data_IF_277397842033
#
_entry.id   IF_277397842033
#
_cell.length_a   1.000
_cell.length_b   1.000
_cell.length_c   1.000
_cell.angle_alpha   90.00
_cell.angle_beta   90.00
_cell.angle_gamma   90.00
#
_symmetry.space_group_name_H-M   'P 1'
#
loop_
_entity.id
_entity.type
_entity.pdbx_description
1 polymer ?
#
# COMPACT_ATOMS: atom_id res chain seq x y z
N UNK A 1 -8.27 -0.96 -17.07
CA UNK A 1 -7.55 0.36 -16.42
C UNK A 1 -5.62 0.27 -17.14
N UNK A 2 -5.05 1.41 -17.00
CA UNK A 2 -4.04 1.70 -17.50
C UNK A 2 -2.57 2.45 -15.90
N UNK A 3 -1.67 2.22 -16.14
CA UNK A 3 -0.83 2.45 -15.05
C UNK A 3 -0.89 4.11 -14.60
N UNK A 4 -1.58 4.77 -15.59
CA UNK A 4 -1.87 6.51 -15.21
C UNK A 4 -3.44 6.51 -14.33
N UNK A 5 -4.29 5.49 -15.14
CA UNK A 5 -5.67 5.68 -14.10
C UNK A 5 -5.18 5.10 -12.80
N UNK A 6 -4.52 3.95 -12.29
CA UNK A 6 -4.45 3.32 -11.14
C UNK A 6 -3.34 4.13 -10.31
N UNK A 7 -2.41 5.10 -10.95
CA UNK A 7 -1.86 5.96 -9.99
C UNK A 7 -2.62 7.46 -9.95
N UNK A 8 -3.81 7.59 -10.47
CA UNK A 8 -4.66 8.55 -10.32
C UNK A 8 -5.60 8.48 -9.29
N UNK A 9 -6.18 7.11 -9.36
CA UNK A 9 -6.84 6.96 -8.30
C UNK A 9 -6.28 7.18 -6.97
N UNK A 10 -5.03 6.20 -6.77
CA UNK A 10 -4.42 6.04 -5.46
C UNK A 10 -4.44 7.94 -5.31
N UNK A 11 -3.92 8.21 -6.23
CA UNK A 11 -3.52 9.52 -5.38
C UNK A 11 -4.65 10.69 -4.77
N UNK A 12 -6.22 10.43 -5.51
CA UNK A 12 -7.53 10.39 -4.87
C UNK A 12 -7.92 10.26 -3.81
N UNK A 13 -7.72 9.20 -3.48
CA UNK A 13 -7.41 7.93 -2.25
C UNK A 13 -6.63 8.34 -0.85
N UNK A 14 -5.28 9.77 -1.56
CA UNK A 14 -4.74 10.30 -0.53
C UNK A 14 -3.36 9.21 -0.33
N UNK A 15 -3.66 8.09 -0.72
CA UNK A 15 -2.65 6.92 -0.05
C UNK A 15 -1.15 7.16 -0.73
N UNK A 16 -0.25 6.52 0.12
CA UNK A 16 1.07 6.30 -0.04
C UNK A 16 1.18 5.15 -1.22
N UNK A 17 1.92 4.95 -1.99
CA UNK A 17 2.49 3.68 -2.29
C UNK A 17 2.34 2.19 -1.33
N UNK A 18 2.92 2.33 -0.14
CA UNK A 18 3.37 1.81 1.24
C UNK A 18 1.97 1.37 1.69
N UNK A 19 1.32 2.19 1.79
CA UNK A 19 -0.52 2.07 2.51
C UNK A 19 -1.25 1.56 1.22
N UNK A 20 -1.50 1.65 -0.05
CA UNK A 20 -1.94 1.06 -0.89
C UNK A 20 -1.58 -0.25 -0.87
N UNK A 21 -0.10 -0.15 -0.85
CA UNK A 21 0.58 -2.04 -0.52
C UNK A 21 -0.37 -2.75 0.51
N UNK A 22 -0.23 -1.86 1.31
CA UNK A 22 -0.90 -2.53 2.92
C UNK A 22 -2.52 -2.82 2.34
N UNK A 23 -3.19 -1.81 2.20
CA UNK A 23 -4.26 -1.80 1.92
C UNK A 23 -4.81 -3.16 0.66
N UNK A 24 -4.03 -3.58 -0.23
CA UNK A 24 -4.07 -4.60 -0.90
C UNK A 24 -3.56 -5.59 -0.70
N UNK A 25 -3.03 -5.97 0.67
CA UNK A 25 -2.34 -7.31 1.03
C UNK A 25 -1.18 -7.28 0.44
N UNK A 26 -0.66 -6.65 -0.61
CA UNK A 26 0.73 -6.85 -0.76
C UNK A 26 1.97 -6.39 0.42
N UNK A 27 2.92 -7.37 0.28
CA UNK A 27 4.19 -6.92 1.55
C UNK A 27 5.53 -5.95 1.25
N UNK A 28 5.20 -5.34 -0.31
CA UNK A 28 5.95 -4.56 -0.41
C UNK A 28 5.56 -3.23 -1.62
N UNK A 29 5.49 -2.01 -1.59
CA UNK A 29 5.30 -1.27 -1.92
C UNK A 29 5.71 -0.79 -3.74
N UNK A 30 7.56 -1.99 -3.85
CA UNK A 30 7.76 -1.65 -5.02
C UNK A 30 6.39 -2.57 -5.81
N UNK A 31 5.80 -3.50 -5.51
CA UNK A 31 4.69 -4.27 -5.77
C UNK A 31 3.45 -2.73 -7.26
N UNK A 32 3.01 -2.13 -6.07
CA UNK A 32 2.50 -0.60 -6.41
C UNK A 32 3.29 -0.19 -7.68
N UNK A 33 4.78 0.52 -7.09
CA UNK A 33 5.52 1.37 -7.84
C UNK A 33 5.59 0.44 -9.44
N UNK A 34 5.58 -1.14 -9.50
CA UNK A 34 5.85 -1.30 -10.82
C UNK A 34 4.38 -1.57 -11.57
N UNK A 35 3.41 -1.31 -10.93
CA UNK A 35 2.03 -0.99 -11.83
C UNK A 35 1.90 0.61 -11.99
N UNK A 36 2.58 1.58 -11.32
CA UNK A 36 2.23 3.25 -11.68
C UNK A 36 3.80 3.34 -12.12
N UNK A 37 4.68 2.68 -13.10
CA UNK A 37 5.79 2.89 -13.72
C UNK A 37 5.33 3.64 -15.28
N UNK A 38 6.21 4.34 -15.57
CA UNK A 38 6.20 4.98 -17.09
C UNK A 38 6.50 3.84 -18.01
N UNK A 39 7.79 3.35 -17.59
CA UNK A 39 8.34 2.74 -18.44
C UNK A 39 8.35 1.43 -17.92
N UNK A 40 8.09 0.63 -18.77
CA UNK A 40 7.60 -1.25 -19.14
C UNK A 40 6.16 -1.71 -17.60
N UNK A 41 5.56 -0.86 -17.71
CA UNK A 41 4.85 -1.04 -16.26
C UNK A 41 4.06 -2.42 -15.94
N UNK A 42 4.22 -2.96 -14.55
CA UNK A 42 3.42 -4.32 -15.18
C UNK A 42 2.25 -4.47 -15.28
N UNK A 43 1.71 -5.13 -15.59
CA UNK A 43 0.18 -5.43 -16.12
C UNK A 43 -0.68 -5.56 -14.77
N UNK A 44 -1.61 -4.60 -14.80
CA UNK A 44 -2.34 -4.30 -13.84
C UNK A 44 -3.69 -5.40 -13.72
N UNK A 45 -3.99 -6.38 -13.06
CA UNK A 45 -4.70 -7.40 -13.23
C UNK A 45 -6.78 -6.97 -13.37
N UNK A 46 -6.96 -7.47 -14.00
CA UNK A 46 -8.75 -6.62 -13.90
C UNK A 46 -9.30 -6.89 -12.65
N UNK A 47 -9.10 -7.98 -11.82
CA UNK A 47 -9.71 -7.93 -10.58
C UNK A 47 -9.10 -6.80 -9.73
N UNK A 48 -7.73 -6.50 -10.06
CA UNK A 48 -7.21 -5.21 -8.93
C UNK A 48 -7.62 -3.67 -9.53
N UNK A 49 -7.74 -3.73 -10.93
CA UNK A 49 -8.75 -2.79 -11.54
C UNK A 49 -9.84 -2.36 -11.08
N UNK A 50 -10.95 -3.67 -10.82
CA UNK A 50 -12.12 -3.30 -10.73
C UNK A 50 -12.28 -3.08 -8.56
N UNK A 51 -11.48 -3.72 -8.00
CA UNK A 51 -11.19 -3.08 -6.48
C UNK A 51 -10.63 -1.74 -6.31
N UNK A 52 -9.87 -1.08 -7.52
CA UNK A 52 -9.45 0.27 -7.24
C UNK A 52 -10.39 1.42 -7.83
N UNK A 53 -11.20 1.09 -8.48
CA UNK A 53 -12.78 1.39 -8.85
C UNK A 53 -13.33 1.42 -7.54
N UNK A 54 -13.63 0.33 -6.99
CA UNK A 54 -14.72 0.61 -5.96
C UNK A 54 -14.27 1.03 -4.53
N UNK A 55 -12.32 1.20 -4.34
CA UNK A 55 -12.14 1.89 -2.95
C UNK A 55 -12.33 3.47 -3.56
N UNK A 56 -11.80 4.19 -4.85
CA UNK A 56 -12.37 5.38 -5.66
C UNK A 56 -13.62 6.07 -5.00
N UNK A 57 -15.47 4.93 -5.38
CA UNK A 57 -16.54 4.73 -5.12
C UNK A 57 -16.78 4.99 -4.07
N UNK A 58 -15.81 4.89 -3.01
CA UNK A 58 -16.11 4.60 -1.26
C UNK A 58 -16.24 3.66 -0.67
N UNK A 59 -16.28 2.26 -1.28
CA UNK A 59 -16.15 0.81 -0.89
C UNK A 59 -15.29 0.10 -0.21
N UNK A 60 -14.59 1.04 1.24
CA UNK A 60 -13.59 0.76 1.97
C UNK A 60 -13.62 -0.59 2.58
N UNK A 61 -12.38 -1.31 3.26
CA UNK A 61 -12.59 -2.65 3.87
C UNK A 61 -13.01 -2.14 5.40
N UNK A 62 -13.63 -2.84 6.00
CA UNK A 62 -14.52 -2.06 7.45
C UNK A 62 -13.24 -1.58 8.53
N UNK A 63 -12.26 -2.35 8.00
CA UNK A 63 -11.10 -2.08 9.39
C UNK A 63 -9.57 -0.99 8.75
N UNK A 64 -9.97 0.03 7.71
CA UNK A 64 -9.13 0.32 7.26
C UNK A 64 -9.40 1.66 8.10
N UNK A 65 -8.25 2.91 8.43
CA UNK A 65 -6.24 1.35 8.34
C UNK A 65 -6.28 0.77 9.02
N UNK A 66 -5.79 -0.81 8.77
CA UNK A 66 -5.40 -1.71 9.90
C UNK A 66 -5.04 -1.12 11.08
N UNK A 67 -5.61 -1.78 12.26
CA UNK A 67 -4.98 -1.20 13.75
C UNK A 67 -3.95 -1.86 13.72
N UNK A 68 -2.71 -0.45 14.20
CA UNK A 68 -1.48 -1.30 14.53
C UNK A 68 -1.08 -2.44 14.91
N UNK A 69 -0.89 -3.34 14.64
CA UNK A 69 -0.96 -4.98 15.44
C UNK A 69 0.38 -4.62 16.57
N UNK A 70 0.04 -4.72 17.18
CA UNK A 70 0.58 -4.83 18.73
C UNK A 70 2.47 -6.03 18.46
N UNK A 71 2.87 -5.35 17.93
CA UNK A 71 4.10 -5.67 18.28
C UNK A 71 5.00 -5.50 19.25
N UNK A 72 4.97 -6.01 20.52
CA UNK A 72 5.81 -5.65 21.56
C UNK A 72 6.78 -6.91 21.57
N UNK A 73 7.61 -6.95 21.50
CA UNK A 73 8.24 -7.65 22.32
C UNK A 73 9.54 -8.52 21.63
N UNK A 74 10.92 -8.68 21.44
CA UNK A 74 11.69 -7.82 22.89
C UNK A 74 13.35 -7.87 22.38
N UNK A 75 14.11 -7.76 23.50
CA UNK A 75 15.63 -7.71 23.95
C UNK A 75 16.93 -7.63 23.18
N UNK A 76 17.41 -6.61 22.55
CA UNK A 76 19.25 -6.05 22.48
C UNK A 76 19.35 -5.13 23.30
N UNK A 77 19.72 -5.79 24.96
CA UNK A 77 20.57 -4.74 25.90
C UNK A 77 21.96 -4.91 25.50
N UNK A 78 22.29 -3.84 24.79
CA UNK A 78 23.96 -3.71 25.14
C UNK A 78 24.29 -1.77 24.79
N UNK A 79 24.96 -1.35 25.68
CA UNK A 79 25.37 -1.05 26.49
C UNK A 79 26.39 0.16 26.43
N UNK A 80 26.70 0.91 27.49
CA UNK A 80 27.28 2.00 27.57
C UNK A 80 27.10 3.19 28.00
N UNK A 81 26.69 3.52 29.28
CA UNK A 81 28.41 4.22 30.19
C UNK A 81 28.28 5.69 29.50
N UNK A 82 27.26 6.74 30.21
CA UNK A 82 28.24 7.44 31.21
C UNK A 82 28.65 8.42 31.15
N UNK A 83 28.95 9.81 31.75
CA UNK A 83 29.36 11.06 31.98
C UNK A 83 29.10 11.86 30.78
#
# INVERSE_FOLDING_TARGET
MTSGEFRAIRKRLGLTQAQLASLLGYTSSMTISAFERRTNPRIIPAHLGWLMEALDNGFWPREWPPKRSNVQGGDGADGGAAY
#
